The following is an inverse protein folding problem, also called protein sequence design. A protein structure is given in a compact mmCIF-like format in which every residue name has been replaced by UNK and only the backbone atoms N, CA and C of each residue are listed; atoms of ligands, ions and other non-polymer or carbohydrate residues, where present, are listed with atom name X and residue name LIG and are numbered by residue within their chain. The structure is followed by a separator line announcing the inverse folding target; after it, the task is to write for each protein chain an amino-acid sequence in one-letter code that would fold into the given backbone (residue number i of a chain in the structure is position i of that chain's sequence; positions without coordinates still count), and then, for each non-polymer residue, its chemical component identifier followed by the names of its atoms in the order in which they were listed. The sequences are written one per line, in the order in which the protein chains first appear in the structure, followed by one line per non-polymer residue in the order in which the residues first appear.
data_IF_352307189309
#
_entry.id   IF_352307189309
#
_cell.length_a   1.000
_cell.length_b   1.000
_cell.length_c   1.000
_cell.angle_alpha   90.00
_cell.angle_beta   90.00
_cell.angle_gamma   90.00
#
_symmetry.space_group_name_H-M   'P 1'
#
loop_
_entity.id
_entity.type
_entity.pdbx_description
1 polymer ?
#
# COMPACT_ATOMS: atom_id res chain seq x y z
N UNK A 1 -9.65 -10.82 -23.90
CA UNK A 1 -8.58 -9.96 -22.64
C UNK A 1 -9.52 -10.10 -21.48
N UNK A 2 -8.52 -9.77 -20.21
CA UNK A 2 -9.31 -9.95 -18.83
C UNK A 2 -9.89 -9.32 -18.32
N UNK A 3 -10.21 -9.20 -16.54
CA UNK A 3 -10.88 -8.47 -15.80
C UNK A 3 -9.29 -7.09 -16.12
N UNK A 4 -9.73 -6.12 -16.09
CA UNK A 4 -9.54 -4.27 -15.89
C UNK A 4 -9.82 -3.78 -14.57
N UNK A 5 -8.74 -3.47 -13.62
CA UNK A 5 -8.81 -3.28 -12.54
C UNK A 5 -8.50 -1.53 -12.10
N UNK A 6 -9.04 -1.04 -12.01
CA UNK A 6 -8.65 0.33 -11.93
C UNK A 6 -8.70 1.01 -10.38
N UNK A 7 -7.64 1.17 -9.90
CA UNK A 7 -6.66 1.53 -8.87
C UNK A 7 -6.79 2.72 -8.52
N UNK A 8 -5.99 3.57 -7.50
CA UNK A 8 -6.63 4.28 -6.93
C UNK A 8 -4.79 5.44 -7.43
N UNK A 9 -3.60 4.63 -7.82
CA UNK A 9 -2.47 4.92 -8.01
C UNK A 9 -1.86 4.03 -9.63
N UNK A 10 -2.65 3.13 -9.86
CA UNK A 10 -2.44 2.18 -10.99
C UNK A 10 -3.81 1.47 -11.31
N UNK A 11 -3.82 1.12 -13.06
CA UNK A 11 -4.35 0.02 -13.22
C UNK A 11 -4.15 -0.79 -14.01
N UNK A 12 -4.77 -2.13 -13.20
CA UNK A 12 -3.88 -3.24 -13.62
C UNK A 12 -5.18 -3.94 -14.62
N UNK A 13 -4.14 -4.56 -15.62
CA UNK A 13 -4.61 -5.01 -16.92
C UNK A 13 -4.38 -6.65 -17.38
N UNK A 14 -5.45 -7.22 -17.14
CA UNK A 14 -5.04 -8.59 -16.75
C UNK A 14 -5.23 -9.34 -18.42
N UNK A 15 -4.08 -10.55 -18.94
CA UNK A 15 -3.95 -11.15 -20.28
C UNK A 15 -3.96 -12.44 -19.74
N UNK A 16 -4.59 -13.39 -21.29
CA UNK A 16 -3.92 -14.52 -20.61
C UNK A 16 -3.04 -15.02 -21.93
N UNK A 17 -1.93 -15.55 -21.64
CA UNK A 17 -0.52 -15.36 -22.70
C UNK A 17 -1.33 -16.30 -23.65
N UNK A 18 -1.16 -16.39 -25.46
CA UNK A 18 -0.63 -17.22 -25.88
C UNK A 18 -0.67 -18.83 -25.40
N UNK A 19 -0.79 -19.83 -25.93
CA UNK A 19 -0.19 -21.27 -26.13
C UNK A 19 1.08 -20.90 -26.44
N UNK A 20 2.20 -21.64 -25.68
CA UNK A 20 3.57 -21.70 -26.37
C UNK A 20 4.64 -20.63 -25.75
N UNK A 21 3.90 -19.49 -25.52
CA UNK A 21 4.69 -18.38 -24.92
C UNK A 21 5.14 -18.19 -23.33
N UNK A 22 6.11 -18.31 -23.50
CA UNK A 22 7.19 -18.39 -22.22
C UNK A 22 6.96 -16.90 -21.41
N UNK A 23 6.81 -16.97 -19.93
CA UNK A 23 6.31 -16.47 -19.22
C UNK A 23 7.55 -14.99 -19.10
N UNK A 24 8.92 -15.61 -19.35
CA UNK A 24 10.23 -14.96 -19.23
C UNK A 24 9.89 -14.11 -20.11
N UNK A 25 9.44 -14.50 -21.58
CA UNK A 25 9.24 -13.87 -22.39
C UNK A 25 8.47 -12.15 -22.45
N UNK A 26 7.55 -12.39 -21.80
CA UNK A 26 6.71 -10.94 -21.26
C UNK A 26 7.37 -10.21 -20.63
N UNK A 27 7.59 -10.86 -19.17
CA UNK A 27 8.54 -9.90 -18.43
C UNK A 27 10.26 -9.59 -19.19
N UNK A 28 10.78 -9.95 -20.08
CA UNK A 28 11.57 -9.20 -20.76
C UNK A 28 11.17 -8.31 -21.52
N UNK A 29 9.73 -7.73 -21.97
CA UNK A 29 9.42 -6.63 -22.77
C UNK A 29 9.09 -5.67 -21.72
N UNK A 30 9.36 -5.78 -20.41
CA UNK A 30 9.02 -4.54 -19.55
C UNK A 30 9.51 -3.15 -19.81
N UNK A 31 10.09 -2.99 -20.62
CA UNK A 31 11.13 -1.76 -21.12
C UNK A 31 10.58 -1.57 -22.34
N UNK A 32 10.35 -1.93 -23.42
CA UNK A 32 9.30 -1.70 -24.46
C UNK A 32 8.34 -1.63 -24.07
N UNK A 33 7.48 -2.31 -23.25
CA UNK A 33 6.12 -1.89 -22.53
C UNK A 33 5.99 -0.42 -22.83
N UNK A 34 6.75 -0.27 -21.54
CA UNK A 34 6.78 1.00 -21.19
C UNK A 34 6.73 2.09 -21.78
N UNK A 35 7.97 2.16 -22.89
CA UNK A 35 8.03 2.51 -24.02
C UNK A 35 7.27 3.38 -24.62
N UNK A 36 6.48 1.95 -25.05
CA UNK A 36 4.87 2.37 -26.28
C UNK A 36 3.93 2.74 -25.24
N UNK A 37 3.81 2.54 -23.96
CA UNK A 37 2.62 2.79 -22.68
C UNK A 37 2.96 4.20 -22.57
N UNK A 38 4.08 4.92 -22.88
CA UNK A 38 4.95 6.61 -22.54
C UNK A 38 4.69 6.11 -20.84
N UNK A 39 4.94 5.07 -20.07
CA UNK A 39 4.41 5.30 -18.92
C UNK A 39 5.84 4.63 -18.16
N UNK A 40 5.99 4.85 -17.20
CA UNK A 40 7.38 4.38 -16.29
C UNK A 40 7.15 5.18 -14.79
N UNK A 41 6.87 4.03 -13.78
CA UNK A 41 7.00 2.37 -14.40
C UNK A 41 6.02 1.76 -14.61
N UNK A 42 6.00 0.69 -15.26
CA UNK A 42 5.38 -0.19 -15.20
C UNK A 42 5.47 -1.30 -14.47
N UNK A 43 4.23 -2.76 -13.85
CA UNK A 43 5.21 -3.83 -13.19
C UNK A 43 4.24 -4.96 -13.74
N UNK A 44 4.73 -5.88 -13.52
CA UNK A 44 4.20 -7.16 -14.64
C UNK A 44 4.35 -7.77 -13.34
N UNK A 45 3.33 -8.59 -13.55
CA UNK A 45 3.08 -9.82 -12.16
C UNK A 45 2.65 -11.10 -12.91
N UNK A 46 3.62 -12.01 -13.10
CA UNK A 46 3.50 -13.05 -13.88
C UNK A 46 4.00 -14.39 -12.92
N UNK A 47 3.19 -15.19 -12.71
CA UNK A 47 1.76 -15.68 -12.32
C UNK A 47 1.25 -14.60 -11.95
N UNK A 48 -0.46 -14.33 -11.93
CA UNK A 48 -1.05 -13.65 -10.96
C UNK A 48 -1.20 -14.99 -9.72
N UNK A 49 -1.28 -14.80 -8.54
CA UNK A 49 -1.41 -16.03 -7.93
C UNK A 49 -2.49 -16.28 -7.47
N UNK A 50 -2.94 -17.80 -7.62
CA UNK A 50 -4.31 -18.80 -7.90
C UNK A 50 -4.86 -18.25 -9.28
N UNK A 51 -4.08 -17.36 -9.99
CA UNK A 51 -5.27 -17.55 -11.58
C UNK A 51 -3.63 -17.40 -12.76
N UNK A 52 -4.10 -18.40 -13.80
CA UNK A 52 -3.46 -18.51 -15.28
C UNK A 52 -3.27 -17.10 -15.92
N UNK A 53 -2.68 -16.25 -15.22
CA UNK A 53 -3.37 -14.82 -16.18
C UNK A 53 -2.15 -13.97 -15.76
N UNK A 54 -1.44 -13.62 -16.47
CA UNK A 54 -0.86 -12.01 -16.16
C UNK A 54 -1.25 -10.85 -16.05
N UNK A 55 -0.62 -10.02 -14.91
CA UNK A 55 -0.98 -8.34 -14.47
C UNK A 55 -0.21 -7.77 -15.46
N UNK A 56 -0.49 -6.43 -15.61
CA UNK A 56 0.31 -5.45 -16.13
C UNK A 56 0.08 -4.09 -15.45
N UNK A 57 0.50 -3.40 -14.25
CA UNK A 57 0.06 -2.42 -13.84
C UNK A 57 0.44 -1.52 -14.24
N UNK A 58 -0.53 -0.73 -14.69
CA UNK A 58 0.41 1.07 -15.66
C UNK A 58 0.28 1.92 -14.35
N UNK A 59 0.85 2.79 -14.00
CA UNK A 59 0.63 4.24 -13.45
C UNK A 59 -0.49 4.83 -14.31
N UNK A 60 -1.76 5.12 -13.42
CA UNK A 60 -2.53 6.37 -13.99
C UNK A 60 -2.21 7.38 -13.95
N UNK A 61 -2.59 8.06 -15.21
CA UNK A 61 -2.22 9.53 -15.44
C UNK A 61 -2.39 10.96 -14.53
N UNK A 62 -3.67 10.21 -13.73
CA UNK A 62 -3.81 11.02 -12.43
C UNK A 62 -4.42 9.78 -11.32
N UNK A 63 -3.14 10.20 -10.14
CA UNK A 63 -3.46 9.42 -9.18
C UNK A 63 -4.15 10.24 -8.28
N UNK A 64 -5.24 8.90 -7.30
CA UNK A 64 -6.16 9.72 -6.55
C UNK A 64 -5.14 9.68 -5.08
N UNK A 65 -5.55 10.32 -4.53
CA UNK A 65 -4.47 10.88 -3.36
C UNK A 65 -5.47 10.43 -2.44
N UNK A 66 -5.15 9.20 -1.50
CA UNK A 66 -5.46 8.73 -0.63
C UNK A 66 -5.66 8.82 0.45
N UNK A 67 -6.59 9.34 1.34
CA UNK A 67 -6.46 9.86 2.48
C UNK A 67 -6.80 9.34 3.75
N UNK A 68 -6.02 9.89 4.54
CA UNK A 68 -6.43 9.05 5.99
C UNK A 68 -7.41 9.23 6.36
N UNK A 69 -8.28 10.28 6.86
CA UNK A 69 -9.42 10.62 7.31
C UNK A 69 -10.43 10.00 6.58
N UNK A 70 -10.53 9.51 5.48
CA UNK A 70 -11.90 8.97 4.61
C UNK A 70 -11.07 7.33 4.86
N UNK A 71 -10.03 6.81 5.40
CA UNK A 71 -9.91 5.48 5.44
C UNK A 71 -9.97 5.18 7.04
N UNK A 72 -10.03 5.90 8.18
CA UNK A 72 -10.62 6.06 9.64
C UNK A 72 -12.22 5.91 9.47
N UNK A 73 -12.72 6.48 8.39
CA UNK A 73 -14.25 6.69 8.32
C UNK A 73 -14.96 5.08 7.87
N UNK A 74 -13.89 3.94 7.83
CA UNK A 74 -14.43 2.88 7.19
C UNK A 74 -15.35 1.89 8.61
N UNK A 75 -16.22 1.27 8.48
CA UNK A 75 -17.00 0.82 9.61
C UNK A 75 -16.06 -0.88 9.61
N UNK A 76 -15.39 -1.33 8.44
CA UNK A 76 -14.28 -2.10 9.01
C UNK A 76 -12.88 -1.83 9.58
N UNK A 77 -12.75 -0.64 9.38
CA UNK A 77 -11.47 0.39 10.92
C UNK A 77 -11.78 0.25 11.82
N UNK A 78 -13.50 0.75 12.09
CA UNK A 78 -14.24 0.68 13.16
C UNK A 78 -14.61 -0.64 13.77
N UNK A 79 -14.44 -1.62 13.61
CA UNK A 79 -14.70 -3.13 13.63
C UNK A 79 -12.91 -3.75 13.78
N UNK A 80 -12.21 -3.02 13.26
CA UNK A 80 -10.64 -3.75 13.39
C UNK A 80 -10.25 -3.73 14.90
N UNK A 81 -9.31 -5.16 15.05
CA UNK A 81 -8.69 -5.17 16.14
C UNK A 81 -7.98 -4.12 16.83
N UNK A 82 -7.39 -4.15 17.80
CA UNK A 82 -6.95 -3.25 18.94
C UNK A 82 -5.59 -2.42 18.39
N UNK A 83 -4.92 -3.06 17.74
CA UNK A 83 -3.70 -2.48 17.29
C UNK A 83 -3.97 -2.39 15.66
N UNK A 84 -5.04 -2.44 15.08
CA UNK A 84 -4.88 -1.86 13.90
C UNK A 84 -5.10 -0.62 13.68
N UNK A 85 -4.35 -0.39 12.09
CA UNK A 85 -4.27 0.72 11.23
C UNK A 85 -4.56 1.21 10.40
N UNK A 86 -4.68 2.18 9.74
CA UNK A 86 -4.55 1.98 8.53
C UNK A 86 -3.89 2.29 7.29
N UNK A 87 -3.74 1.48 6.63
CA UNK A 87 -2.11 1.23 6.07
C UNK A 87 -2.48 2.14 4.60
N UNK A 88 -3.38 1.76 3.95
CA UNK A 88 -4.18 2.38 2.28
C UNK A 88 -5.06 1.83 1.89
N UNK A 89 -5.05 1.93 0.63
CA UNK A 89 -5.53 0.95 -0.44
C UNK A 89 -5.25 -0.10 -1.24
N UNK A 90 -5.40 -1.20 -1.36
CA UNK A 90 -4.27 -2.04 -2.45
C UNK A 90 -4.88 -1.10 -3.80
N UNK A 91 -4.38 -2.57 -4.70
CA UNK A 91 -4.14 -1.95 -6.37
C UNK A 91 -5.79 -2.09 -6.80
N UNK A 92 -6.61 -2.68 -6.34
CA UNK A 92 -8.29 -2.67 -6.38
C UNK A 92 -8.84 -1.76 -6.00
N UNK A 93 -8.03 -0.80 -4.80
CA UNK A 93 -8.81 0.31 -4.54
C UNK A 93 -9.38 0.17 -3.01
N UNK A 94 -9.68 -1.57 -2.53
CA UNK A 94 -10.43 -2.04 -0.91
C UNK A 94 -8.75 -1.22 0.08
N UNK A 95 -9.73 -0.88 1.14
CA UNK A 95 -9.12 -0.30 2.11
C UNK A 95 -8.40 -1.67 2.94
N UNK A 96 -7.36 -1.11 3.52
CA UNK A 96 -6.05 -2.33 4.06
C UNK A 96 -6.42 -1.50 5.70
N UNK A 97 -6.29 -2.82 6.44
CA UNK A 97 -6.31 -2.11 7.60
C UNK A 97 -5.61 -3.55 8.65
N UNK A 98 -4.01 -3.75 8.78
CA UNK A 98 -3.65 -4.33 9.08
C UNK A 98 -3.01 -4.22 10.81
N UNK A 99 -3.41 -5.42 11.51
CA UNK A 99 -3.43 -5.35 12.79
C UNK A 99 -2.18 -5.56 13.65
N UNK A 100 -1.03 -4.95 14.28
CA UNK A 100 0.10 -5.07 14.93
C UNK A 100 -0.26 -6.15 15.43
N UNK A 101 -1.36 -6.78 16.11
CA UNK A 101 -1.57 -7.63 17.47
C UNK A 101 -1.57 -9.22 16.50
N UNK A 102 -1.53 -9.89 15.50
CA UNK A 102 -1.88 -10.27 14.32
C UNK A 102 -0.46 -10.78 13.92
N UNK A 103 0.55 -9.39 13.92
CA UNK A 103 1.99 -9.61 12.96
C UNK A 103 2.74 -8.71 14.69
N UNK A 104 3.63 -9.59 15.45
CA UNK A 104 3.62 -9.12 16.89
C UNK A 104 4.34 -7.95 16.58
N UNK A 105 5.32 -7.99 15.16
CA UNK A 105 6.49 -6.80 15.28
C UNK A 105 6.40 -6.51 13.58
N UNK A 106 6.95 -4.78 13.58
CA UNK A 106 6.59 -4.61 11.92
C UNK A 106 8.09 -3.75 11.65
N UNK A 107 8.81 -4.04 10.54
CA UNK A 107 9.91 -3.85 10.41
C UNK A 107 9.49 -2.86 8.93
N UNK A 108 9.41 -1.41 9.15
CA UNK A 108 9.24 -0.43 7.86
C UNK A 108 10.68 0.15 7.65
N UNK A 109 10.66 0.09 6.23
CA UNK A 109 12.48 0.54 5.65
C UNK A 109 11.38 1.08 4.38
N UNK A 110 13.01 2.36 3.75
CA UNK A 110 12.50 2.81 2.62
C UNK A 110 13.30 4.01 2.64
N UNK A 111 13.84 4.59 1.19
CA UNK A 111 14.53 5.59 0.77
C UNK A 111 13.98 6.91 1.16
N UNK A 112 14.50 8.05 1.70
CA UNK A 112 13.82 9.37 1.43
C UNK A 112 12.89 9.68 0.05
N UNK A 113 11.91 10.22 0.49
CA UNK A 113 10.82 10.50 -0.20
C UNK A 113 9.79 9.06 -0.87
N UNK A 114 10.33 8.49 -0.34
CA UNK A 114 8.88 6.77 -0.39
C UNK A 114 8.04 6.87 0.33
N UNK A 115 7.91 7.57 1.03
CA UNK A 115 6.64 7.98 2.12
C UNK A 115 6.94 7.38 3.82
N UNK A 116 7.80 6.92 3.75
CA UNK A 116 8.14 6.22 5.21
C UNK A 116 7.88 6.72 6.42
N UNK A 117 8.02 8.16 6.53
CA UNK A 117 7.77 9.32 7.80
C UNK A 117 5.85 9.35 7.45
N UNK A 118 5.48 9.13 5.93
CA UNK A 118 4.22 9.13 6.17
C UNK A 118 3.29 8.09 6.58
N UNK A 119 3.75 6.73 6.04
CA UNK A 119 3.44 5.54 7.13
C UNK A 119 3.52 5.82 8.16
N UNK A 120 4.50 6.26 9.18
CA UNK A 120 5.09 6.06 10.90
C UNK A 120 3.20 7.04 10.99
N UNK A 121 3.86 7.91 10.99
CA UNK A 121 2.52 9.14 11.25
C UNK A 121 1.06 8.23 10.69
N UNK A 122 0.89 7.75 9.94
CA UNK A 122 -0.74 6.90 9.80
C UNK A 122 -0.85 6.30 10.67
N UNK A 123 0.47 5.26 11.21
CA UNK A 123 0.01 3.89 12.16
C UNK A 123 -0.32 5.03 13.65
N UNK A 124 0.76 5.84 14.17
CA UNK A 124 0.38 6.84 15.25
C UNK A 124 -0.93 7.14 15.23
N UNK A 125 -1.18 7.75 14.31
CA UNK A 125 -2.76 8.64 14.23
C UNK A 125 -3.52 7.61 14.50
N UNK A 126 -3.57 6.79 13.88
CA UNK A 126 -4.64 5.19 13.60
C UNK A 126 -4.55 4.37 14.90
N UNK A 127 -3.66 4.63 15.32
CA UNK A 127 -3.99 3.91 16.85
C UNK A 127 -4.04 5.32 17.88
N UNK A 128 -4.10 6.26 18.24
CA UNK A 128 -4.04 7.43 18.50
C UNK A 128 -5.79 8.35 18.53
N UNK A 129 -6.17 7.43 17.50
CA UNK A 129 -7.92 7.76 17.18
C UNK A 129 -8.66 6.98 17.81
N UNK A 130 -8.10 6.15 18.47
CA UNK A 130 -8.43 4.65 19.07
C UNK A 130 -8.57 4.54 20.80
N UNK A 131 -7.56 4.97 21.05
CA UNK A 131 -6.71 4.25 22.11
C UNK A 131 -6.63 5.84 23.54
N UNK A 132 -7.29 5.49 24.24
CA UNK A 132 -6.89 6.31 25.56
C UNK A 132 -5.50 5.88 25.96
N UNK A 133 -4.92 6.81 27.01
CA UNK A 133 -3.55 6.84 27.53
C UNK A 133 -3.86 5.60 28.38
N UNK A 134 -4.86 5.14 29.29
CA UNK A 134 -4.93 3.30 29.49
C UNK A 134 -5.05 2.57 28.52
N UNK A 135 -5.58 2.62 27.76
CA UNK A 135 -5.75 0.98 26.60
C UNK A 135 -4.35 1.42 26.01
N UNK A 136 -3.20 2.20 25.59
CA UNK A 136 -2.20 2.31 25.00
C UNK A 136 -1.41 3.31 25.58
N UNK A 137 0.03 2.64 25.52
CA UNK A 137 1.50 2.91 26.23
C UNK A 137 2.34 3.49 24.47
N UNK A 138 2.83 4.19 24.55
CA UNK A 138 3.60 4.49 23.33
C UNK A 138 5.59 5.19 23.50
N UNK A 139 6.10 4.15 23.46
CA UNK A 139 7.28 4.88 23.91
C UNK A 139 8.24 5.13 21.82
N UNK A 140 8.65 6.06 21.69
CA UNK A 140 8.66 6.88 20.63
C UNK A 140 10.47 7.06 20.85
N UNK A 141 11.07 6.45 20.42
CA UNK A 141 12.52 6.50 19.84
C UNK A 141 13.21 7.47 18.60
N UNK A 142 13.73 8.31 18.24
CA UNK A 142 13.75 9.44 17.11
C UNK A 142 15.09 10.18 17.46
N UNK A 143 15.76 9.13 17.16
CA UNK A 143 17.77 9.31 17.49
C UNK A 143 18.17 11.16 16.50
N UNK A 144 16.82 11.58 15.52
CA UNK A 144 17.62 12.35 14.86
C UNK A 144 16.90 13.90 15.33
N UNK A 145 15.74 13.37 16.26
CA UNK A 145 14.38 14.37 16.50
C UNK A 145 13.90 15.21 15.30
N UNK A 146 13.67 14.96 14.19
CA UNK A 146 12.86 15.33 13.04
C UNK A 146 11.83 14.91 13.14
N UNK A 147 11.34 14.03 13.36
CA UNK A 147 10.24 13.40 13.09
C UNK A 147 8.93 12.95 13.94
N UNK A 148 9.01 12.49 15.31
CA UNK A 148 8.39 12.09 16.26
C UNK A 148 8.64 13.20 17.43
N UNK A 149 9.12 14.06 17.33
CA UNK A 149 9.31 15.23 18.36
C UNK A 149 7.67 15.88 18.38
N UNK A 150 6.66 16.21 17.06
CA UNK A 150 5.62 16.46 17.50
C UNK A 150 4.94 15.09 18.57
N UNK A 151 5.11 14.41 19.08
CA UNK A 151 4.34 13.83 19.92
C UNK A 151 4.44 13.81 21.06
N UNK A 152 5.51 14.49 21.30
CA UNK A 152 5.76 14.45 22.79
C UNK A 152 5.05 15.26 23.51
N UNK A 153 4.94 15.11 24.88
CA UNK A 153 4.25 15.24 26.01
C UNK A 153 2.57 14.84 25.67
N UNK A 154 2.02 14.11 24.55
CA UNK A 154 1.28 13.07 24.83
C UNK A 154 0.70 12.56 25.89
N UNK A 155 -0.14 12.37 26.56
CA UNK A 155 -1.09 11.44 27.68
C UNK A 155 -0.60 9.95 27.25
#
# INVERSE_FOLDING_TARGET
MGEINVGPKVTRYTLKPAEGIKLSRIEALHKDLALALAAHPIRIEAPIPGKSLVGIEVPNRSAALVRLGSLLGYPEFQKAGPLSFALGRDVAGNPLFPDISTMPHLLIAGSTGSGKSVVIHSILTALLYRHTPQTLRLILVDPKRVELSLYSGIP
#
